data_IF_118965591579
#
_entry.id   IF_118965591579
#
_cell.length_a   1.000
_cell.length_b   1.000
_cell.length_c   1.000
_cell.angle_alpha   90.00
_cell.angle_beta   90.00
_cell.angle_gamma   90.00
#
_symmetry.space_group_name_H-M   'P 1'
#
loop_
_entity.id
_entity.type
_entity.pdbx_description
1 polymer ?
#
# COMPACT_ATOMS: atom_id res chain seq x y z
N UNK A 1 -1.57 -1.44 -2.07
CA UNK A 1 -1.76 -1.27 -3.38
C UNK A 1 -0.43 -0.30 -4.02
N UNK A 2 0.16 -1.08 -5.45
CA UNK A 2 1.60 -0.36 -5.73
C UNK A 2 1.04 0.63 -7.14
N UNK A 3 1.10 1.77 -7.23
CA UNK A 3 0.97 2.43 -8.59
C UNK A 3 2.12 2.21 -9.05
N UNK A 4 2.22 1.65 -9.95
CA UNK A 4 3.23 1.33 -11.16
C UNK A 4 2.90 2.71 -12.42
N UNK A 5 3.40 3.71 -11.50
CA UNK A 5 3.39 5.22 -12.93
C UNK A 5 4.56 5.27 -13.95
N UNK A 6 4.96 4.47 -14.69
CA UNK A 6 5.66 5.07 -15.56
C UNK A 6 4.91 4.56 -17.18
N UNK A 7 4.76 4.97 -18.36
CA UNK A 7 4.68 4.71 -19.49
C UNK A 7 5.31 3.36 -19.80
N UNK A 8 4.73 2.62 -20.77
CA UNK A 8 5.71 1.33 -21.37
C UNK A 8 6.33 2.11 -22.76
N UNK A 9 7.34 2.43 -22.87
CA UNK A 9 8.11 2.23 -24.16
C UNK A 9 7.68 1.55 -25.10
N UNK A 10 7.14 2.04 -26.55
CA UNK A 10 6.47 1.23 -27.14
C UNK A 10 8.12 0.70 -27.89
N UNK A 11 8.24 -0.98 -28.47
CA UNK A 11 8.94 -1.54 -28.79
C UNK A 11 9.28 -0.64 -30.47
N UNK A 12 10.93 -0.55 -30.34
CA UNK A 12 11.82 -0.03 -31.24
C UNK A 12 12.93 0.49 -30.93
N UNK A 13 13.89 -0.06 -30.46
CA UNK A 13 15.52 0.49 -30.40
C UNK A 13 16.32 -0.33 -29.08
N UNK A 14 17.44 -0.18 -29.81
CA UNK A 14 18.53 -1.36 -28.98
C UNK A 14 18.34 -0.94 -27.16
N UNK A 15 18.36 -2.01 -26.37
CA UNK A 15 18.21 -1.77 -25.17
C UNK A 15 19.75 -1.61 -24.79
N UNK A 16 20.35 -0.11 -24.95
CA UNK A 16 21.26 0.00 -23.59
C UNK A 16 21.27 -0.64 -22.24
N UNK A 17 21.51 -0.93 -21.27
CA UNK A 17 20.89 -0.97 -19.91
C UNK A 17 21.40 0.38 -19.63
N UNK A 18 20.41 1.05 -18.75
CA UNK A 18 20.71 1.90 -18.10
C UNK A 18 21.64 1.64 -16.63
N UNK A 19 22.97 2.13 -16.77
CA UNK A 19 23.53 1.40 -15.82
C UNK A 19 22.85 1.71 -14.39
N UNK A 20 23.20 1.14 -13.76
CA UNK A 20 23.02 1.02 -12.09
C UNK A 20 23.52 2.00 -11.10
N UNK A 21 22.30 3.35 -11.62
CA UNK A 21 22.51 4.62 -10.72
C UNK A 21 22.31 4.14 -9.17
N UNK A 22 22.86 3.99 -8.46
CA UNK A 22 22.76 4.02 -6.67
C UNK A 22 22.32 5.01 -6.27
N UNK A 23 20.94 5.82 -6.58
CA UNK A 23 20.61 6.71 -6.52
C UNK A 23 19.21 5.84 -5.34
N UNK A 24 19.88 5.05 -3.97
CA UNK A 24 18.72 4.78 -3.15
C UNK A 24 17.64 5.61 -3.08
N UNK A 25 16.70 5.33 -3.77
CA UNK A 25 15.16 5.87 -3.96
C UNK A 25 14.41 6.10 -2.77
N UNK A 26 14.44 6.96 -2.18
CA UNK A 26 13.53 6.58 -0.55
C UNK A 26 12.41 6.75 -1.09
N UNK A 27 11.85 5.66 -0.46
CA UNK A 27 10.32 5.18 -0.46
C UNK A 27 9.73 5.65 0.56
N UNK A 28 8.70 6.37 0.35
CA UNK A 28 7.48 7.08 0.95
C UNK A 28 5.98 6.50 1.39
N UNK A 29 5.90 6.18 1.93
CA UNK A 29 4.50 5.38 2.84
C UNK A 29 3.60 5.99 3.25
N UNK A 30 2.70 6.62 2.97
CA UNK A 30 1.04 6.69 3.81
C UNK A 30 0.64 5.76 4.59
N UNK A 31 0.91 6.42 5.72
CA UNK A 31 0.27 5.50 6.92
C UNK A 31 -1.31 5.72 7.62
N UNK A 32 -2.35 5.53 7.42
CA UNK A 32 -3.29 5.41 7.86
C UNK A 32 -3.36 4.94 9.83
N UNK A 33 -2.80 5.91 10.54
CA UNK A 33 -2.42 5.91 11.68
C UNK A 33 -3.89 5.38 12.45
N UNK A 34 -4.93 5.42 12.49
CA UNK A 34 -6.20 5.33 12.97
C UNK A 34 -6.56 4.18 11.93
N UNK A 35 -6.39 3.25 11.84
CA UNK A 35 -6.98 1.98 11.39
C UNK A 35 -6.64 0.73 12.10
N UNK A 36 -7.37 -0.01 12.11
CA UNK A 36 -7.50 -1.23 13.08
C UNK A 36 -7.77 -1.08 14.08
N UNK A 37 -7.70 -2.28 15.36
CA UNK A 37 -8.55 -2.59 16.38
C UNK A 37 -7.85 -1.31 17.85
N UNK A 38 -6.69 -1.52 17.17
CA UNK A 38 -5.88 -0.59 18.73
C UNK A 38 -5.37 0.55 17.86
N UNK A 39 -5.42 0.99 16.89
CA UNK A 39 -5.27 2.24 16.21
C UNK A 39 -3.66 2.94 16.37
N UNK A 40 -3.52 3.99 17.20
CA UNK A 40 -2.60 4.90 16.95
C UNK A 40 -1.61 3.93 18.33
N UNK A 41 -1.85 3.30 19.36
CA UNK A 41 -1.32 2.91 20.03
C UNK A 41 0.14 1.52 19.73
N UNK A 42 -0.63 0.54 18.56
CA UNK A 42 -0.26 -0.20 17.87
C UNK A 42 0.80 0.39 16.79
N UNK A 43 -0.20 1.33 15.77
CA UNK A 43 0.77 1.57 14.21
C UNK A 43 1.59 2.82 14.82
N UNK A 44 1.69 3.39 15.54
CA UNK A 44 2.94 4.43 15.86
C UNK A 44 4.29 3.80 16.12
N UNK A 45 4.37 2.85 17.07
CA UNK A 45 5.35 1.88 17.39
C UNK A 45 5.98 0.99 16.53
N UNK A 46 4.77 0.66 15.40
CA UNK A 46 5.33 -0.34 14.70
C UNK A 46 5.31 0.75 13.07
N UNK A 47 5.36 1.96 13.19
CA UNK A 47 6.01 3.01 12.57
C UNK A 47 7.62 3.21 12.84
N UNK A 48 7.64 3.25 14.02
CA UNK A 48 9.26 3.91 14.62
C UNK A 48 9.94 2.18 14.75
N UNK A 49 9.42 1.14 14.47
CA UNK A 49 10.29 -0.16 14.34
C UNK A 49 10.39 -0.35 13.43
N UNK A 50 9.53 0.08 12.17
CA UNK A 50 9.77 0.03 10.97
C UNK A 50 10.95 1.10 10.08
N UNK A 51 11.00 2.37 10.55
CA UNK A 51 12.02 3.52 10.25
C UNK A 51 13.14 2.76 10.70
N UNK A 52 13.53 2.26 11.81
CA UNK A 52 14.80 1.40 12.26
C UNK A 52 15.49 0.25 11.53
N UNK A 53 13.70 -0.51 10.88
CA UNK A 53 14.43 -1.70 9.59
C UNK A 53 14.75 -1.22 8.56
N UNK A 54 14.19 0.26 8.20
CA UNK A 54 15.00 0.82 6.75
C UNK A 54 15.15 2.40 6.72
N UNK A 55 16.34 2.45 6.57
CA UNK A 55 16.94 3.63 6.52
C UNK A 55 16.41 4.65 5.53
N UNK A 56 15.76 4.10 4.34
CA UNK A 56 15.14 4.46 3.26
C UNK A 56 14.02 4.97 2.99
N UNK A 57 13.18 4.43 4.57
CA UNK A 57 11.97 4.67 4.98
C UNK A 57 11.39 5.98 4.96
N UNK A 58 10.47 6.31 4.77
CA UNK A 58 10.27 7.99 4.95
C UNK A 58 8.04 7.68 4.87
N UNK A 59 8.09 7.54 6.46
CA UNK A 59 6.57 8.11 6.59
C UNK A 59 5.71 9.00 6.56
N UNK A 60 4.64 9.20 5.77
CA UNK A 60 3.16 10.04 6.12
C UNK A 60 2.09 9.80 7.40
N UNK A 61 1.86 10.02 8.72
CA UNK A 61 1.47 9.30 9.22
C UNK A 61 0.26 10.06 9.20
N UNK A 62 -0.77 9.39 8.75
CA UNK A 62 -2.12 9.77 8.62
C UNK A 62 -3.10 10.16 9.55
N UNK A 63 -3.29 11.02 10.52
CA UNK A 63 -4.37 10.63 11.67
C UNK A 63 -4.59 12.17 12.53
N UNK A 64 -5.13 11.80 13.89
CA UNK A 64 -5.56 12.59 14.86
C UNK A 64 -4.07 13.12 15.46
N UNK A 65 -3.79 14.32 14.80
CA UNK A 65 -2.05 14.99 15.85
C UNK A 65 -2.05 14.67 17.28
N UNK A 66 -2.86 15.26 17.94
CA UNK A 66 -3.42 14.96 19.19
C UNK A 66 -2.99 13.59 20.45
N UNK A 67 -3.52 12.61 19.17
CA UNK A 67 -3.44 11.27 19.67
C UNK A 67 -2.09 10.73 18.93
N UNK A 68 -1.24 11.21 18.05
CA UNK A 68 -0.14 10.53 17.30
C UNK A 68 1.04 11.52 18.18
N UNK A 69 0.79 12.70 18.61
CA UNK A 69 2.23 13.44 19.02
C UNK A 69 2.53 13.30 20.09
N UNK A 70 2.01 12.24 21.08
CA UNK A 70 2.16 11.88 22.71
C UNK A 70 3.08 10.50 22.42
N UNK A 71 2.65 10.03 21.30
CA UNK A 71 3.13 8.61 21.09
C UNK A 71 4.61 8.70 20.47
N UNK A 72 5.18 9.57 19.75
CA UNK A 72 6.19 9.72 19.10
C UNK A 72 6.91 10.37 20.18
N UNK A 73 7.00 10.75 21.42
CA UNK A 73 7.91 11.41 22.35
C UNK A 73 9.38 10.43 22.79
N UNK A 74 8.79 9.10 22.12
CA UNK A 74 10.47 8.05 22.16
C UNK A 74 10.89 7.80 21.20
N UNK A 75 10.72 8.99 19.90
CA UNK A 75 11.10 8.90 18.80
C UNK A 75 12.33 9.64 18.93
N UNK A 76 13.69 8.93 18.36
CA UNK A 76 14.33 9.64 18.25
C UNK A 76 14.85 10.52 17.09
N UNK A 77 15.98 11.55 16.72
CA UNK A 77 15.78 12.40 15.85
C UNK A 77 16.15 12.35 14.41
N UNK A 78 16.77 10.95 14.09
CA UNK A 78 16.89 10.43 12.72
C UNK A 78 15.47 9.70 12.56
N UNK A 79 14.77 8.72 13.47
CA UNK A 79 13.54 8.48 13.03
C UNK A 79 12.36 10.01 12.90
N UNK A 80 12.21 11.40 13.92
CA UNK A 80 11.47 12.17 13.68
C UNK A 80 11.86 13.32 11.78
N UNK A 81 13.15 12.73 11.44
CA UNK A 81 13.12 13.64 10.38
C UNK A 81 12.96 13.03 9.19
N UNK A 82 12.50 11.78 9.60
CA UNK A 82 11.79 10.75 8.55
C UNK A 82 10.05 10.14 8.64
N UNK A 83 9.68 11.41 9.53
CA UNK A 83 8.31 11.05 9.45
C UNK A 83 7.55 12.48 9.53
N UNK A 84 6.40 12.91 8.87
CA UNK A 84 5.58 13.79 8.87
C UNK A 84 4.14 13.75 9.16
N UNK A 85 3.19 14.20 10.02
CA UNK A 85 1.87 13.85 10.26
C UNK A 85 1.29 14.92 9.88
N UNK A 86 0.31 14.08 9.41
CA UNK A 86 -0.47 14.46 8.31
C UNK A 86 -2.87 14.50 9.01
N UNK A 87 -2.50 15.51 9.34
CA UNK A 87 -3.64 15.87 10.29
C UNK A 87 -5.25 15.09 9.17
N UNK A 88 -5.59 13.98 10.13
CA UNK A 88 -7.50 14.00 9.92
C UNK A 88 -8.01 14.02 10.48
N UNK A 89 -9.55 14.08 10.31
CA UNK A 89 -10.46 14.50 10.67
C UNK A 89 -11.59 13.66 11.55
N UNK A 90 -11.47 12.64 10.67
CA UNK A 90 -12.07 11.18 10.91
C UNK A 90 -11.76 10.04 10.70
N UNK A 91 -12.47 8.59 11.42
CA UNK A 91 -11.68 7.68 11.19
C UNK A 91 -13.38 7.05 10.17
N UNK A 92 -12.49 5.62 9.81
CA UNK A 92 -13.70 4.72 9.34
C UNK A 92 -13.84 3.81 10.24
N UNK A 93 -14.99 3.60 10.51
CA UNK A 93 -15.01 1.97 11.83
C UNK A 93 -14.82 1.16 10.90
N UNK A 94 -14.36 0.03 11.91
CA UNK A 94 -13.78 -1.31 11.05
C UNK A 94 -14.94 -2.26 11.12
N UNK A 95 -16.73 -1.85 11.26
CA UNK A 95 -17.61 -2.27 10.99
C UNK A 95 -18.51 -1.68 10.03
N UNK A 96 -18.10 -0.85 9.72
CA UNK A 96 -18.81 -0.09 8.90
C UNK A 96 -19.19 -0.78 7.49
N UNK A 97 -20.13 -0.68 6.98
CA UNK A 97 -21.00 -1.66 5.83
C UNK A 97 -19.64 -0.42 4.84
N UNK A 98 -19.48 -1.07 3.59
CA UNK A 98 -18.40 -0.41 2.87
C UNK A 98 -19.20 0.81 2.19
N UNK A 99 -20.00 0.55 1.17
CA UNK A 99 -20.63 1.50 0.32
C UNK A 99 -21.39 3.12 1.76
N UNK A 100 -21.29 2.61 2.94
CA UNK A 100 -21.77 3.73 3.85
C UNK A 100 -20.30 4.35 4.44
N UNK A 101 -19.06 3.33 4.36
CA UNK A 101 -17.83 3.86 4.83
C UNK A 101 -17.06 4.64 3.10
N UNK A 102 -17.39 4.77 1.90
CA UNK A 102 -17.31 5.42 1.06
C UNK A 102 -17.68 6.80 1.21
N UNK A 103 -19.26 6.83 1.43
CA UNK A 103 -19.62 7.95 1.30
C UNK A 103 -19.08 8.63 2.37
N UNK A 104 -19.14 8.67 3.22
CA UNK A 104 -18.61 9.35 4.59
C UNK A 104 -16.94 9.08 4.95
N UNK A 105 -16.16 8.81 3.74
CA UNK A 105 -14.82 8.80 4.13
C UNK A 105 -14.16 10.16 3.38
N UNK A 106 -15.34 10.96 3.44
CA UNK A 106 -14.29 12.83 3.34
C UNK A 106 -13.42 13.16 4.34
N UNK A 107 -12.11 13.05 4.63
CA UNK A 107 -11.48 13.85 5.72
C UNK A 107 -10.65 12.62 6.57
N UNK A 108 -11.82 11.52 6.38
CA UNK A 108 -10.94 10.11 6.83
C UNK A 108 -9.57 9.89 6.51
N UNK A 109 -8.48 9.33 7.97
CA UNK A 109 -7.57 9.10 7.62
C UNK A 109 -7.18 7.89 6.63
N UNK A 110 -7.89 6.99 6.36
CA UNK A 110 -7.68 6.02 5.34
C UNK A 110 -7.92 6.59 3.82
N UNK A 111 -8.88 7.56 3.63
CA UNK A 111 -9.18 8.42 2.55
C UNK A 111 -8.02 9.01 2.22
N UNK A 112 -7.60 9.56 2.95
CA UNK A 112 -6.30 11.04 2.85
C UNK A 112 -5.09 10.21 2.59
N UNK A 113 -4.96 9.00 3.44
CA UNK A 113 -3.80 8.61 2.88
C UNK A 113 -3.60 7.74 1.75
N UNK A 114 -4.43 7.45 0.92
CA UNK A 114 -5.27 7.13 -0.08
C UNK A 114 -4.98 8.06 -1.35
N UNK A 115 -5.29 9.46 -1.13
CA UNK A 115 -5.21 10.74 -1.49
C UNK A 115 -3.44 10.80 -1.56
N UNK A 116 -2.90 11.17 -0.87
CA UNK A 116 -1.30 10.58 -0.88
C UNK A 116 -0.69 9.91 -2.02
N UNK A 117 -1.07 8.86 -2.22
CA UNK A 117 -0.69 8.75 -2.95
C UNK A 117 -0.88 8.59 -4.50
N UNK A 118 -2.38 8.95 -4.75
CA UNK A 118 -3.13 9.45 -6.00
C UNK A 118 -2.26 10.50 -6.61
N UNK A 119 -1.81 11.75 -5.34
CA UNK A 119 -0.73 13.04 -5.35
C UNK A 119 0.42 12.79 -5.96
N UNK A 120 0.96 11.25 -5.86
CA UNK A 120 2.46 11.05 -5.50
C UNK A 120 3.24 11.33 -4.60
N UNK A 121 2.57 11.81 -3.31
CA UNK A 121 3.36 12.14 -2.21
C UNK A 121 3.93 10.44 -1.43
N UNK A 122 3.32 9.58 -2.12
CA UNK A 122 3.48 8.87 -1.48
C UNK A 122 3.24 7.37 -2.52
N UNK A 123 4.40 6.24 -2.22
CA UNK A 123 4.13 5.47 -3.21
C UNK A 123 3.24 4.30 -2.79
N UNK A 124 3.16 4.08 -1.35
CA UNK A 124 1.65 3.10 -1.29
C UNK A 124 1.26 4.13 -0.14
N UNK A 125 0.33 2.85 -0.08
CA UNK A 125 -0.75 3.10 1.78
C UNK A 125 -0.73 1.74 1.82
N UNK A 126 -0.42 2.21 3.54
CA UNK A 126 -0.73 0.90 4.53
C UNK A 126 -2.15 1.41 4.96
N UNK A 127 -2.41 0.77 5.60
CA UNK A 127 -3.77 0.64 6.96
C UNK A 127 -4.26 -0.86 7.24
N UNK A 128 -4.52 -0.86 8.36
CA UNK A 128 -5.21 -1.91 8.84
C UNK A 128 -6.79 -1.89 9.28
N UNK A 129 -7.35 -1.10 8.96
CA UNK A 129 -9.03 -0.24 9.02
C UNK A 129 -9.76 -1.62 7.78
N UNK A 130 -10.55 -1.23 8.16
CA UNK A 130 -11.79 -1.65 6.86
C UNK A 130 -11.22 -2.22 5.92
N UNK A 131 -11.11 -3.07 5.36
CA UNK A 131 -10.68 -3.93 4.10
C UNK A 131 -11.56 -3.45 3.00
N UNK A 132 -12.96 -3.37 3.40
CA UNK A 132 -14.06 -3.10 2.19
C UNK A 132 -14.25 -2.03 1.96
N UNK A 133 -13.95 -0.57 2.36
CA UNK A 133 -13.70 0.25 2.73
C UNK A 133 -12.80 0.97 1.85
N UNK A 134 -11.28 0.11 1.89
CA UNK A 134 -9.92 0.54 1.67
C UNK A 134 -9.83 0.26 0.26
N UNK A 135 -10.34 -1.48 0.07
CA UNK A 135 -10.80 -1.86 -1.81
C UNK A 135 -11.34 -0.64 -2.42
N UNK A 136 -12.74 -0.29 -1.60
CA UNK A 136 -13.75 0.47 -2.83
C UNK A 136 -13.04 2.12 -2.97
N UNK A 137 -12.32 2.69 -1.91
CA UNK A 137 -11.84 3.44 -1.85
C UNK A 137 -10.71 3.67 -2.97
N UNK A 138 -9.85 2.75 -3.01
CA UNK A 138 -8.84 3.02 -3.68
C UNK A 138 -9.37 2.92 -4.98
N UNK A 139 -10.53 1.79 -5.22
CA UNK A 139 -10.79 1.83 -7.31
C UNK A 139 -11.08 3.19 -7.28
N UNK A 140 -12.22 3.67 -6.11
CA UNK A 140 -12.49 5.51 -6.48
C UNK A 140 -11.51 5.97 -6.72
N UNK A 141 -10.31 5.96 -6.54
CA UNK A 141 -9.46 7.04 -6.30
C UNK A 141 -8.23 6.99 -7.31
N UNK A 142 -7.81 6.03 -7.15
CA UNK A 142 -6.52 5.26 -7.67
C UNK A 142 -6.97 4.68 -9.10
N UNK A 143 -8.27 4.35 -9.30
CA UNK A 143 -8.80 3.82 -10.41
C UNK A 143 -7.97 2.20 -11.04
N UNK A 144 -8.51 1.43 -11.42
CA UNK A 144 -7.82 0.15 -12.04
C UNK A 144 -6.72 0.60 -13.34
N UNK A 145 -6.30 -0.48 -13.60
CA UNK A 145 -5.67 -0.08 -15.19
C UNK A 145 -6.78 -0.70 -15.90
N UNK A 146 -6.47 -0.35 -17.21
CA UNK A 146 -7.32 -0.42 -18.61
C UNK A 146 -7.19 -2.18 -18.57
N UNK A 147 -8.54 -2.62 -18.89
CA UNK A 147 -8.40 -3.67 -19.06
C UNK A 147 -8.87 -4.83 -17.38
N UNK A 148 -8.91 -4.24 -16.94
CA UNK A 148 -9.04 -4.64 -15.20
C UNK A 148 -9.88 -3.86 -14.49
N UNK A 149 -11.55 -4.29 -14.03
CA UNK A 149 -12.59 -4.13 -13.61
C UNK A 149 -12.63 -3.59 -12.18
N UNK A 150 -11.76 -5.01 -11.32
CA UNK A 150 -11.64 -4.80 -10.18
C UNK A 150 -10.55 -4.75 -9.52
N UNK A 151 -9.92 -4.29 -8.55
CA UNK A 151 -8.64 -4.80 -7.47
C UNK A 151 -9.13 -6.14 -6.81
N UNK A 152 -8.09 -7.22 -6.81
CA UNK A 152 -8.30 -7.96 -5.56
C UNK A 152 -7.32 -8.08 -4.88
N UNK A 153 -7.69 -8.41 -3.45
CA UNK A 153 -6.81 -8.60 -2.47
C UNK A 153 -5.62 -9.81 -3.03
N UNK A 154 -4.37 -9.92 -2.55
CA UNK A 154 -3.13 -10.61 -2.87
C UNK A 154 -2.30 -10.87 -1.47
N UNK A 155 -1.76 -12.30 -1.52
CA UNK A 155 -1.27 -12.74 -0.61
C UNK A 155 -0.31 -13.09 -1.27
N UNK A 156 1.16 -13.50 -0.88
CA UNK A 156 2.13 -14.64 -1.49
C UNK A 156 2.42 -15.65 0.09
N UNK A 157 1.86 -16.93 -0.39
CA UNK A 157 1.80 -18.10 1.11
C UNK A 157 3.15 -18.86 0.46
N UNK A 158 4.39 -19.06 1.87
CA UNK A 158 5.03 -20.20 1.28
C UNK A 158 5.09 -21.24 1.71
N UNK A 159 5.37 -22.12 0.20
CA UNK A 159 5.83 -23.42 0.32
C UNK A 159 6.28 -24.18 1.70
N UNK A 160 6.00 -25.68 1.58
CA UNK A 160 6.85 -26.90 2.73
C UNK A 160 8.08 -26.74 1.70
N UNK A 161 8.33 -26.77 0.57
CA UNK A 161 9.63 -27.06 -0.07
C UNK A 161 9.87 -25.30 -0.37
N UNK A 162 11.11 -25.12 -1.14
CA UNK A 162 11.63 -23.67 -1.43
C UNK A 162 10.58 -23.35 -2.23
N UNK A 163 9.97 -21.82 -1.87
CA UNK A 163 9.24 -21.59 -3.29
C UNK A 163 7.95 -20.68 -3.17
N UNK A 164 6.86 -20.01 -3.46
CA UNK A 164 6.25 -19.16 -3.37
C UNK A 164 4.56 -19.50 -3.47
N UNK A 165 3.85 -19.43 -3.81
CA UNK A 165 2.24 -19.41 -3.64
C UNK A 165 1.87 -17.91 -4.02
N UNK A 166 1.41 -16.93 -5.08
CA UNK A 166 0.41 -16.21 -5.30
C UNK A 166 -0.85 -16.27 -4.89
N UNK A 167 -1.71 -15.94 -4.02
CA UNK A 167 -2.67 -15.86 -4.45
C UNK A 167 -3.79 -14.65 -4.50
N UNK A 168 -4.70 -14.23 -5.02
CA UNK A 168 -5.04 -13.30 -5.06
C UNK A 168 -6.88 -13.58 -5.04
N UNK A 169 -7.47 -12.39 -4.54
CA UNK A 169 -8.85 -12.27 -4.71
C UNK A 169 -9.23 -13.28 -3.01
N UNK A 170 -8.84 -12.52 -1.94
CA UNK A 170 -8.95 -13.49 -0.65
C UNK A 170 -9.93 -12.88 -0.14
N UNK A 171 -11.59 -12.82 -0.66
CA UNK A 171 -12.66 -12.83 -0.47
C UNK A 171 -12.86 -11.43 -0.42
N UNK A 172 -12.37 -10.40 -1.24
CA UNK A 172 -12.95 -8.85 -1.47
C UNK A 172 -13.90 -8.98 -2.29
N UNK A 173 -13.74 -10.04 -3.39
CA UNK A 173 -15.01 -9.68 -4.37
C UNK A 173 -16.08 -11.01 -3.95
N UNK A 174 -17.39 -11.32 -3.58
CA UNK A 174 -17.84 -12.05 -3.33
C UNK A 174 -18.43 -13.04 -4.48
N UNK A 175 -18.68 -12.31 -5.52
CA UNK A 175 -18.99 -12.91 -6.75
C UNK A 175 -18.41 -12.43 -8.20
N UNK A 176 -17.35 -13.64 -8.56
CA UNK A 176 -16.90 -13.15 -9.86
C UNK A 176 -17.14 -14.26 -11.10
N UNK A 177 -17.35 -13.47 -12.08
CA UNK A 177 -17.56 -13.88 -13.06
C UNK A 177 -16.21 -14.62 -13.62
N UNK A 178 -16.29 -14.81 -15.39
CA UNK A 178 -15.80 -15.84 -15.90
C UNK A 178 -14.13 -14.59 -16.22
N UNK A 179 -14.87 -13.34 -16.93
CA UNK A 179 -13.65 -12.38 -17.20
C UNK A 179 -13.34 -12.00 -16.04
N UNK A 180 -13.88 -11.55 -14.37
CA UNK A 180 -12.96 -11.24 -13.85
C UNK A 180 -11.96 -12.38 -13.20
N UNK A 181 -12.12 -13.38 -12.92
CA UNK A 181 -11.60 -14.76 -12.78
C UNK A 181 -9.93 -14.51 -13.86
N UNK A 182 -10.39 -14.34 -15.13
CA UNK A 182 -9.35 -14.43 -16.27
C UNK A 182 -8.39 -13.10 -15.86
N UNK A 183 -8.97 -11.62 -15.77
CA UNK A 183 -8.39 -10.61 -14.94
C UNK A 183 -7.36 -11.17 -13.89
N UNK A 184 -8.17 -11.51 -12.92
CA UNK A 184 -6.94 -12.31 -12.07
C UNK A 184 -6.48 -12.95 -11.82
N UNK A 185 -6.39 -13.84 -13.29
CA UNK A 185 -5.09 -15.08 -13.35
C UNK A 185 -4.20 -13.97 -14.16
N UNK A 186 -4.08 -13.50 -14.81
CA UNK A 186 -3.49 -12.60 -15.38
C UNK A 186 -2.21 -11.13 -14.37
N UNK A 187 -3.33 -10.50 -13.34
CA UNK A 187 -2.42 -9.67 -12.74
C UNK A 187 -1.53 -10.91 -12.11
N UNK A 188 -2.11 -11.71 -11.46
CA UNK A 188 -1.22 -13.14 -10.70
C UNK A 188 0.01 -13.38 -11.10
N UNK A 189 -0.15 -13.35 -12.34
CA UNK A 189 1.25 -14.03 -12.89
C UNK A 189 2.29 -13.14 -13.56
N UNK A 190 1.43 -12.05 -13.63
CA UNK A 190 2.61 -11.10 -13.59
C UNK A 190 3.54 -10.37 -12.17
N UNK A 191 2.53 -10.50 -10.77
CA UNK A 191 3.29 -10.35 -9.70
C UNK A 191 3.87 -11.52 -9.68
N UNK A 192 3.57 -12.98 -9.74
CA UNK A 192 4.50 -14.17 -9.74
C UNK A 192 5.89 -13.73 -10.26
N UNK A 193 6.30 -13.36 -10.92
CA UNK A 193 6.99 -13.00 -11.97
C UNK A 193 8.07 -12.34 -11.56
N UNK A 194 7.23 -11.21 -10.86
CA UNK A 194 7.96 -9.83 -10.40
C UNK A 194 8.46 -10.29 -9.02
N UNK A 195 7.47 -10.77 -8.55
CA UNK A 195 8.29 -11.51 -7.03
C UNK A 195 9.75 -12.63 -6.87
N UNK A 196 9.43 -13.53 -7.87
CA UNK A 196 10.51 -14.28 -8.00
C UNK A 196 12.05 -13.65 -8.69
N UNK A 197 11.62 -12.92 -9.90
CA UNK A 197 13.07 -11.98 -10.47
C UNK A 197 13.45 -11.05 -9.09
N UNK A 198 12.41 -10.90 -8.27
CA UNK A 198 13.23 -9.67 -6.83
C UNK A 198 13.79 -10.70 -5.90
N UNK A 199 13.12 -11.97 -6.13
CA UNK A 199 13.96 -13.20 -4.34
C UNK A 199 15.53 -13.22 -5.19
N UNK A 200 15.72 -13.74 -6.25
CA UNK A 200 16.69 -13.82 -7.10
C UNK A 200 18.01 -12.93 -6.96
N UNK A 201 17.32 -11.87 -7.79
CA UNK A 201 18.70 -10.51 -7.26
C UNK A 201 19.05 -10.31 -6.09
N UNK A 202 18.22 -10.74 -4.87
CA UNK A 202 18.50 -10.55 -3.54
C UNK A 202 19.92 -11.68 -2.82
N UNK A 203 19.75 -12.54 -3.51
CA UNK A 203 20.39 -13.43 -3.00
C UNK A 203 21.43 -14.28 -3.98
N UNK A 204 21.62 -13.30 -4.96
CA UNK A 204 23.49 -13.21 -6.01
C UNK A 204 23.95 -12.04 -5.06
#
# INVERSE_FOLDING_TARGET
MIRLSEELPRANGEFTEPGCDDTLTRLTLALDVMGGDFGPTVTVPAALQALNSNSQLTLLLVGNPDTITPLLAKADFEQRSRLQIIPAQSVIASDARPSQAIRNSRGSSMRMALELVKEGRAQACVSAGNTGALMGLSKLLLKPIEGIERPALVTVLPHQQKGKTVVLDLGANVDCDSTMLAQFAVMGSVLAEDVDRKSTRLNS
#
